data_IF_522577027358
#
_entry.id   IF_522577027358
#
_cell.length_a   1.000
_cell.length_b   1.000
_cell.length_c   1.000
_cell.angle_alpha   90.00
_cell.angle_beta   90.00
_cell.angle_gamma   90.00
#
_symmetry.space_group_name_H-M   'P 1'
#
loop_
_entity.id
_entity.type
_entity.pdbx_description
1 polymer ?
#
# COMPACT_ATOMS: atom_id res chain seq x y z
N UNK A 1 -10.62 -0.21 -20.62
CA UNK A 1 -9.87 -0.46 -18.86
C UNK A 1 -10.46 -1.50 -18.86
N UNK A 2 -11.33 -2.41 -18.60
CA UNK A 2 -11.47 -3.86 -17.85
C UNK A 2 -11.17 -3.90 -16.39
N UNK A 3 -11.44 -3.89 -15.53
CA UNK A 3 -10.63 -3.90 -14.32
C UNK A 3 -9.55 -3.59 -13.54
N UNK A 4 -9.15 -2.35 -13.78
CA UNK A 4 -8.09 -2.02 -13.87
C UNK A 4 -8.26 -0.21 -13.27
N UNK A 5 -7.86 -0.12 -12.02
CA UNK A 5 -8.30 0.75 -11.31
C UNK A 5 -7.54 2.17 -11.01
N UNK A 6 -7.74 3.44 -12.12
CA UNK A 6 -6.27 4.27 -11.81
C UNK A 6 -5.15 4.02 -12.47
N UNK A 7 -5.31 2.97 -13.58
CA UNK A 7 -3.99 2.94 -13.91
C UNK A 7 -3.24 1.85 -13.33
N UNK A 8 -3.44 1.09 -12.70
CA UNK A 8 -3.14 0.26 -11.23
C UNK A 8 -2.17 -0.74 -12.39
N UNK A 9 -1.01 -0.85 -12.45
CA UNK A 9 0.05 -1.49 -12.74
C UNK A 9 0.38 -2.94 -11.99
N UNK A 10 1.03 -2.81 -10.79
CA UNK A 10 1.17 -3.08 -10.10
C UNK A 10 1.01 -3.26 -8.31
N UNK A 11 0.38 -3.89 -7.58
CA UNK A 11 0.22 -3.90 -5.98
C UNK A 11 1.24 -3.29 -5.22
N UNK A 12 0.62 -2.90 -4.60
CA UNK A 12 1.67 -1.91 -3.22
C UNK A 12 2.16 -3.06 -2.44
N UNK A 13 3.46 -2.63 -1.94
CA UNK A 13 3.93 -3.19 -0.76
C UNK A 13 3.71 -1.96 0.52
N UNK A 14 3.57 -2.73 1.33
CA UNK A 14 3.01 -2.07 2.68
C UNK A 14 4.31 -2.07 3.78
N UNK A 15 4.50 -1.01 4.31
CA UNK A 15 5.79 -1.29 5.24
C UNK A 15 4.98 -0.27 6.53
N UNK A 16 5.97 -0.84 7.77
CA UNK A 16 5.22 -0.74 9.14
C UNK A 16 6.32 -1.06 10.05
N UNK A 17 6.71 0.23 10.95
CA UNK A 17 7.84 0.20 11.96
C UNK A 17 7.60 -0.20 13.12
N UNK A 18 6.56 -1.31 13.02
CA UNK A 18 6.40 -2.14 13.94
C UNK A 18 6.28 -3.56 14.09
N UNK A 19 7.15 -4.67 14.22
CA UNK A 19 6.73 -6.03 13.73
C UNK A 19 5.72 -6.35 13.70
N UNK A 20 4.63 -6.09 13.99
CA UNK A 20 3.16 -6.86 13.68
C UNK A 20 2.28 -6.05 13.00
N UNK A 21 2.96 -5.42 11.54
CA UNK A 21 2.05 -4.49 10.72
C UNK A 21 1.09 -3.95 11.62
N UNK A 22 1.38 -2.98 11.83
CA UNK A 22 0.13 -2.36 13.06
C UNK A 22 0.82 -0.65 13.12
N UNK A 23 0.18 0.29 13.05
CA UNK A 23 0.30 1.56 13.76
C UNK A 23 0.28 2.54 11.87
N UNK A 24 1.31 3.48 11.84
CA UNK A 24 1.12 4.30 10.55
C UNK A 24 1.41 2.72 9.63
N UNK A 25 0.66 3.14 8.23
CA UNK A 25 1.01 2.33 6.54
C UNK A 25 1.87 3.11 6.15
N UNK A 26 2.59 2.52 5.91
CA UNK A 26 3.66 3.34 4.02
C UNK A 26 3.82 2.80 3.51
N UNK A 27 3.27 3.11 2.16
CA UNK A 27 3.96 2.94 0.73
C UNK A 27 4.98 3.17 0.27
N UNK A 28 5.53 2.60 -0.73
CA UNK A 28 7.08 3.26 -1.23
C UNK A 28 6.70 3.99 -1.77
N UNK A 29 7.09 5.16 -2.40
CA UNK A 29 7.13 6.12 -3.05
C UNK A 29 7.94 5.88 -4.77
N UNK A 30 7.39 5.49 -5.29
CA UNK A 30 7.85 4.73 -6.64
C UNK A 30 6.61 6.01 -7.92
N UNK A 31 8.52 6.62 -8.70
CA UNK A 31 7.79 7.34 -9.69
C UNK A 31 6.65 7.49 -10.61
N UNK A 32 5.79 8.16 -10.53
CA UNK A 32 4.61 7.88 -11.21
C UNK A 32 3.57 7.71 -10.43
N UNK A 33 3.43 7.70 -9.10
CA UNK A 33 2.42 6.97 -8.35
C UNK A 33 1.19 7.06 -8.58
N UNK A 34 0.42 6.54 -8.74
CA UNK A 34 -1.05 6.97 -8.89
C UNK A 34 -1.90 6.98 -7.65
N UNK A 35 -2.61 7.90 -7.39
CA UNK A 35 -3.40 8.09 -6.60
C UNK A 35 -3.81 7.02 -5.31
N UNK A 36 -4.42 6.13 -6.27
CA UNK A 36 -5.24 4.84 -5.96
C UNK A 36 -4.28 3.34 -5.72
N UNK A 37 -3.42 3.51 -4.75
CA UNK A 37 -2.90 2.09 -4.83
C UNK A 37 -4.08 0.75 -4.03
N UNK A 38 -3.82 -0.17 -4.07
CA UNK A 38 -4.48 -1.63 -4.09
C UNK A 38 -3.00 -2.97 -3.78
N UNK A 39 -3.97 -3.78 -3.37
CA UNK A 39 -3.32 -4.77 -3.38
C UNK A 39 -4.16 -5.95 -2.79
N UNK A 40 -4.21 -7.41 -3.00
CA UNK A 40 -4.63 -8.48 -2.68
C UNK A 40 -4.60 -8.71 -1.00
N UNK A 41 -6.19 -8.87 -0.26
CA UNK A 41 -5.69 -9.35 0.92
C UNK A 41 -4.72 -10.26 1.42
N UNK A 42 -4.73 -10.40 2.71
CA UNK A 42 -3.79 -11.34 3.26
C UNK A 42 -4.45 -12.79 2.63
N UNK A 43 -5.70 -13.01 2.48
CA UNK A 43 -5.75 -14.20 2.27
C UNK A 43 -5.76 -14.34 0.49
N UNK A 44 -5.63 -13.15 -0.04
CA UNK A 44 -6.10 -12.80 -1.95
C UNK A 44 -7.45 -13.19 -2.10
N UNK A 45 -8.08 -13.26 -0.63
CA UNK A 45 -9.83 -13.77 -1.28
C UNK A 45 -10.52 -12.04 -1.75
N UNK A 46 -10.24 -11.41 -1.43
CA UNK A 46 -10.43 -9.92 -1.81
C UNK A 46 -9.49 -8.69 -2.02
N UNK A 47 -9.37 -7.56 -2.55
CA UNK A 47 -8.84 -6.31 -2.69
C UNK A 47 -9.18 -5.37 -1.54
N UNK A 48 -7.98 -4.87 -1.20
CA UNK A 48 -7.50 -3.62 -0.71
C UNK A 48 -7.18 -2.36 -1.06
N UNK A 49 -7.82 -1.29 -0.79
CA UNK A 49 -7.14 0.16 -1.38
C UNK A 49 -6.82 1.40 -0.42
N UNK A 50 -5.90 2.00 -0.92
CA UNK A 50 -4.90 2.71 -0.13
C UNK A 50 -5.33 4.13 -0.92
N UNK A 51 -5.53 5.30 -0.42
CA UNK A 51 -4.48 6.90 -0.05
C UNK A 51 -3.76 7.16 0.35
N UNK A 52 -2.94 8.12 -0.37
CA UNK A 52 -2.47 8.93 0.38
C UNK A 52 -2.47 9.54 1.28
N UNK A 53 -1.99 9.57 2.71
CA UNK A 53 -2.94 10.89 3.74
C UNK A 53 -2.27 11.93 3.12
N UNK A 54 -2.91 12.75 2.95
CA UNK A 54 -2.73 14.25 2.30
C UNK A 54 -2.10 15.17 3.53
N UNK A 55 -2.77 14.69 4.51
CA UNK A 55 -2.23 15.60 5.83
C UNK A 55 -0.94 15.44 6.32
N UNK A 56 -0.32 14.56 5.92
CA UNK A 56 1.14 13.79 6.20
C UNK A 56 2.08 14.63 5.16
N UNK A 57 3.29 14.42 5.35
CA UNK A 57 4.27 14.77 4.54
C UNK A 57 5.21 13.38 4.37
N UNK A 58 5.57 13.13 2.63
CA UNK A 58 6.10 12.32 2.76
C UNK A 58 7.45 12.28 3.38
N UNK A 59 8.10 10.93 4.19
CA UNK A 59 8.85 10.59 4.28
C UNK A 59 9.90 10.31 3.65
N UNK A 60 11.34 10.74 4.30
CA UNK A 60 12.20 10.63 3.33
C UNK A 60 13.10 9.62 3.56
N UNK A 61 13.85 8.85 2.72
CA UNK A 61 14.73 7.39 2.96
C UNK A 61 15.83 7.42 4.40
N UNK A 62 15.48 6.46 4.70
CA UNK A 62 16.39 6.25 6.27
C UNK A 62 15.88 7.18 7.44
N UNK A 63 13.98 7.23 7.78
CA UNK A 63 13.63 8.05 8.64
C UNK A 63 13.07 6.98 9.93
N UNK A 64 12.71 5.87 9.23
CA UNK A 64 12.13 4.81 9.75
C UNK A 64 12.59 3.39 9.87
N UNK A 65 12.37 2.67 11.00
CA UNK A 65 12.63 1.25 10.70
C UNK A 65 11.56 0.46 9.93
N UNK A 66 11.59 -0.51 9.43
CA UNK A 66 10.56 -1.38 8.53
C UNK A 66 10.76 -2.43 9.60
N UNK A 67 9.71 -2.67 9.95
CA UNK A 67 10.14 -4.27 10.87
C UNK A 67 9.09 -5.39 10.59
N UNK A 68 7.85 -4.85 9.56
CA UNK A 68 7.47 -5.67 8.85
C UNK A 68 7.19 -4.92 7.96
N UNK A 69 6.19 -5.77 7.11
CA UNK A 69 5.74 -5.68 5.99
C UNK A 69 5.05 -6.39 5.30
N UNK A 70 3.76 -6.08 4.38
CA UNK A 70 2.92 -7.05 3.76
C UNK A 70 2.87 -7.16 2.08
N UNK A 71 2.84 -8.01 1.62
CA UNK A 71 2.66 -7.86 -0.03
C UNK A 71 1.45 -8.46 -0.36
N UNK A 72 1.36 -8.25 -1.83
CA UNK A 72 0.08 -8.80 -2.30
C UNK A 72 -0.35 -10.04 -1.88
N UNK A 73 -1.38 -10.25 -1.25
CA UNK A 73 -1.73 -11.75 -0.72
C UNK A 73 -1.19 -12.07 -0.24
N UNK A 74 -0.27 -11.91 0.98
CA UNK A 74 0.13 -12.13 2.11
C UNK A 74 -0.46 -11.69 3.51
N UNK A 75 0.13 -12.53 4.22
CA UNK A 75 0.42 -11.87 5.87
C UNK A 75 0.98 -10.74 6.57
N UNK A 76 1.14 -10.83 7.58
CA UNK A 76 2.05 -9.93 7.82
C UNK A 76 3.62 -10.78 7.94
N UNK A 77 4.31 -10.18 7.47
CA UNK A 77 6.05 -10.48 7.59
C UNK A 77 6.71 -9.69 8.06
N UNK A 78 7.66 -10.72 8.94
CA UNK A 78 7.92 -9.74 10.22
C UNK A 78 9.79 -10.05 9.81
N UNK A 79 10.68 -8.45 9.87
CA UNK A 79 11.45 -8.55 9.21
C UNK A 79 12.40 -9.11 9.72
N UNK A 80 13.04 -10.07 9.95
CA UNK A 80 13.82 -10.60 11.01
C UNK A 80 15.17 -9.77 11.48
N UNK A 81 15.83 -8.57 10.27
CA UNK A 81 16.50 -7.44 10.93
C UNK A 81 16.10 -6.13 10.49
N UNK A 82 15.13 -5.70 11.29
CA UNK A 82 15.05 -4.14 10.94
C UNK A 82 15.94 -3.48 10.09
N UNK A 83 15.47 -2.42 9.25
CA UNK A 83 16.14 -1.88 8.47
C UNK A 83 15.73 -0.50 8.04
N UNK A 84 16.43 0.34 7.91
CA UNK A 84 15.93 2.05 7.48
C UNK A 84 15.15 1.68 6.03
N UNK A 85 13.74 2.51 6.14
CA UNK A 85 13.28 2.40 4.45
C UNK A 85 14.45 3.06 3.17
N UNK A 86 14.56 2.41 2.27
CA UNK A 86 15.34 2.12 1.44
C UNK A 86 14.69 3.44 0.42
N UNK A 87 13.34 4.17 0.58
CA UNK A 87 12.88 5.05 -0.11
C UNK A 87 11.77 5.91 0.52
N UNK A 88 12.29 7.35 -0.41
CA UNK A 88 10.70 8.01 0.35
C UNK A 88 9.70 7.10 -0.08
N UNK A 89 9.20 7.46 1.41
CA UNK A 89 7.75 6.74 2.02
C UNK A 89 6.33 7.50 1.95
N UNK A 90 4.90 6.82 1.64
CA UNK A 90 4.18 7.56 1.85
C UNK A 90 3.23 7.32 3.10
N UNK A 91 2.56 8.01 3.94
CA UNK A 91 1.85 7.74 5.10
C UNK A 91 0.65 7.14 4.27
N UNK A 92 -0.32 6.40 4.31
CA UNK A 92 -1.36 5.59 3.42
C UNK A 92 -2.69 5.45 4.29
N UNK A 93 -3.51 5.72 3.44
CA UNK A 93 -4.42 5.04 4.56
C UNK A 93 -5.46 3.94 3.86
N UNK A 94 -6.35 3.00 4.19
CA UNK A 94 -7.11 2.09 3.78
C UNK A 94 -8.69 3.04 3.44
N UNK A 95 -8.82 2.33 2.13
CA UNK A 95 -10.48 3.61 2.34
C UNK A 95 -11.74 2.01 1.61
N UNK A 96 -12.43 2.37 2.05
CA UNK A 96 -13.31 1.22 1.31
C UNK A 96 -14.31 2.27 0.00
N UNK A 97 -14.03 1.47 -1.07
CA UNK A 97 -14.95 1.50 -2.30
C UNK A 97 -16.29 1.48 -2.12
N UNK A 98 -17.18 2.40 -2.48
CA UNK A 98 -18.19 2.14 -2.75
C UNK A 98 -18.76 0.94 -3.60
N UNK A 99 -18.26 -0.01 -4.00
CA UNK A 99 -18.61 -1.10 -4.61
C UNK A 99 -17.29 -1.78 -4.86
N UNK A 100 -17.73 -3.16 -5.13
CA UNK A 100 -16.88 -4.27 -5.26
C UNK A 100 -16.05 -4.76 -5.76
N UNK A 101 -14.72 -4.70 -6.60
CA UNK A 101 -14.27 -4.76 -7.76
C UNK A 101 -14.35 -6.23 -7.72
N UNK A 102 -13.98 -6.89 -9.09
CA UNK A 102 -13.58 -5.81 -10.35
C UNK A 102 -14.84 -5.36 -10.22
N UNK A 103 -14.79 -4.40 -10.92
CA UNK A 103 -16.17 -3.31 -11.71
C UNK A 103 -15.88 -2.96 -12.80
N UNK A 104 -17.16 -3.39 -13.89
CA UNK A 104 -16.81 -2.55 -15.17
C UNK A 104 -16.99 -1.48 -14.83
N UNK A 105 -15.59 -0.46 -14.73
CA UNK A 105 -15.48 0.43 -15.50
C UNK A 105 -16.04 1.12 -16.77
N UNK A 106 -17.27 1.78 -16.79
CA UNK A 106 -17.81 1.76 -17.73
C UNK A 106 -17.31 3.39 -18.26
N UNK A 107 -16.69 3.61 -19.10
CA UNK A 107 -15.90 4.65 -19.47
C UNK A 107 -16.64 5.29 -20.13
N UNK A 108 -17.28 6.47 -19.93
CA UNK A 108 -18.08 6.96 -20.68
C UNK A 108 -17.91 8.35 -21.04
#
# INVERSE_FOLDING_TARGET
LSGQIGGIGEPVQLQYATPVCSGQVYARNIAGLLPLLWRDSDTGATQEFYLPDRTKSVVPKNTYLVQSRKNSGSGCIVVPTPVLNSTPDFPVNQITLPYVPPFDVVVQ
#
